data_IF_247114279065
#
_entry.id   IF_247114279065
#
_cell.length_a   1.000
_cell.length_b   1.000
_cell.length_c   1.000
_cell.angle_alpha   90.00
_cell.angle_beta   90.00
_cell.angle_gamma   90.00
#
_symmetry.space_group_name_H-M   'P 1'
#
loop_
_entity.id
_entity.type
_entity.pdbx_description
1 polymer ?
#
# COMPACT_ATOMS: atom_id res chain seq x y z
N UNK A 1 -69.68 -25.03 -56.99
CA UNK A 1 -69.00 -23.44 -56.69
C UNK A 1 -68.94 -23.60 -55.24
N UNK A 2 -69.43 -24.17 -54.00
CA UNK A 2 -68.92 -24.42 -52.71
C UNK A 2 -67.74 -24.87 -51.86
N UNK A 3 -67.46 -25.96 -52.88
CA UNK A 3 -66.20 -26.64 -52.27
C UNK A 3 -64.85 -25.52 -52.33
N UNK A 4 -64.59 -24.69 -52.89
CA UNK A 4 -63.95 -23.96 -53.20
C UNK A 4 -63.38 -22.94 -51.76
N UNK A 5 -64.96 -22.42 -51.70
CA UNK A 5 -64.70 -21.83 -50.23
C UNK A 5 -64.62 -21.58 -49.28
N UNK A 6 -64.28 -23.38 -49.19
CA UNK A 6 -63.45 -23.86 -47.56
C UNK A 6 -62.18 -23.78 -47.76
N UNK A 7 -61.94 -24.14 -48.79
CA UNK A 7 -59.98 -23.80 -48.65
C UNK A 7 -59.68 -22.39 -48.57
N UNK A 8 -60.68 -21.74 -49.14
CA UNK A 8 -60.22 -20.45 -49.15
C UNK A 8 -60.15 -19.51 -47.75
N UNK A 9 -61.28 -20.04 -47.04
CA UNK A 9 -61.69 -19.72 -45.29
C UNK A 9 -60.41 -20.18 -44.89
N UNK A 10 -59.89 -21.48 -44.61
CA UNK A 10 -58.81 -22.25 -44.26
C UNK A 10 -57.13 -21.43 -44.77
N UNK A 11 -57.07 -21.55 -45.74
CA UNK A 11 -55.91 -20.38 -46.17
C UNK A 11 -55.95 -18.75 -45.36
N UNK A 12 -56.89 -18.33 -45.43
CA UNK A 12 -57.19 -16.70 -44.36
C UNK A 12 -56.72 -16.96 -42.59
N UNK A 13 -57.42 -18.18 -42.18
CA UNK A 13 -57.11 -18.36 -41.31
C UNK A 13 -55.43 -18.87 -40.48
N UNK A 14 -54.48 -19.20 -41.57
CA UNK A 14 -53.14 -19.80 -41.80
C UNK A 14 -52.66 -18.48 -41.29
N UNK A 15 -53.00 -17.60 -42.42
CA UNK A 15 -52.46 -16.41 -42.59
C UNK A 15 -51.94 -15.61 -41.50
N UNK A 16 -52.93 -15.99 -40.57
CA UNK A 16 -53.39 -14.34 -38.96
C UNK A 16 -52.50 -15.25 -38.29
N UNK A 17 -51.38 -16.40 -38.08
CA UNK A 17 -50.89 -16.65 -36.72
C UNK A 17 -49.17 -16.07 -37.18
N UNK A 18 -49.44 -14.74 -37.53
CA UNK A 18 -47.76 -14.33 -37.23
C UNK A 18 -47.55 -14.57 -35.65
N UNK A 19 -46.55 -15.51 -35.43
CA UNK A 19 -45.61 -15.26 -34.64
C UNK A 19 -45.92 -13.59 -33.84
N UNK A 20 -46.70 -13.22 -32.76
CA UNK A 20 -46.13 -12.07 -32.32
C UNK A 20 -44.85 -11.99 -31.68
N UNK A 21 -43.81 -12.15 -32.13
CA UNK A 21 -42.55 -11.65 -31.75
C UNK A 21 -42.80 -10.33 -30.69
N UNK A 22 -43.30 -10.74 -29.61
CA UNK A 22 -43.18 -9.56 -28.55
C UNK A 22 -41.88 -9.04 -28.46
N UNK A 23 -42.13 -7.60 -29.33
CA UNK A 23 -40.18 -7.20 -29.12
C UNK A 23 -40.54 -6.85 -28.14
N UNK A 24 -39.62 -7.31 -26.76
CA UNK A 24 -39.14 -6.71 -25.37
C UNK A 24 -38.90 -5.19 -25.93
N UNK A 25 -39.77 -4.27 -25.90
CA UNK A 25 -39.20 -2.75 -26.04
C UNK A 25 -38.07 -2.27 -25.21
N UNK A 26 -36.81 -2.46 -26.07
CA UNK A 26 -35.65 -2.36 -24.95
C UNK A 26 -35.79 -1.06 -23.96
N UNK A 27 -35.75 -1.38 -22.85
CA UNK A 27 -36.20 0.29 -22.03
C UNK A 27 -35.36 1.20 -22.95
N UNK A 28 -35.76 2.12 -22.96
CA UNK A 28 -34.88 3.27 -23.53
C UNK A 28 -33.60 3.91 -21.44
N UNK A 29 -32.64 3.65 -22.22
CA UNK A 29 -31.60 4.00 -21.00
C UNK A 29 -31.74 5.39 -20.48
N UNK A 30 -31.54 5.88 -19.30
CA UNK A 30 -31.61 7.05 -18.14
C UNK A 30 -30.57 7.37 -17.64
N UNK A 31 -30.48 8.69 -17.57
CA UNK A 31 -29.10 8.71 -16.53
C UNK A 31 -29.18 8.34 -15.48
N UNK A 32 -30.53 8.18 -14.93
CA UNK A 32 -30.53 6.70 -13.52
C UNK A 32 -30.10 5.64 -13.70
N UNK A 33 -30.24 5.16 -15.01
CA UNK A 33 -29.67 3.47 -15.26
C UNK A 33 -28.34 3.50 -15.20
N UNK A 34 -27.62 4.98 -15.84
CA UNK A 34 -26.21 4.87 -15.71
C UNK A 34 -25.30 4.98 -14.43
N UNK A 35 -26.00 6.11 -13.54
CA UNK A 35 -25.17 5.46 -12.05
C UNK A 35 -25.50 4.14 -11.52
N UNK A 36 -26.55 3.87 -11.84
CA UNK A 36 -26.69 2.17 -10.82
C UNK A 36 -26.01 0.85 -12.17
N UNK A 37 -25.03 1.20 -12.92
CA UNK A 37 -24.80 0.41 -13.49
C UNK A 37 -23.60 -0.12 -12.68
N UNK A 38 -22.93 -1.26 -12.65
CA UNK A 38 -22.27 -2.22 -12.27
C UNK A 38 -21.32 -2.21 -12.84
N UNK A 39 -19.73 -2.08 -12.02
CA UNK A 39 -18.32 -2.13 -12.98
C UNK A 39 -17.89 -3.37 -11.87
N UNK A 40 -16.93 -4.19 -12.42
CA UNK A 40 -16.09 -4.73 -11.83
C UNK A 40 -14.64 -3.87 -11.49
N UNK A 41 -14.54 -3.75 -10.48
CA UNK A 41 -13.34 -2.49 -9.84
C UNK A 41 -12.06 -3.25 -9.82
N UNK A 42 -12.54 -4.71 -8.58
CA UNK A 42 -11.11 -5.42 -8.44
C UNK A 42 -11.92 -7.16 -8.77
N UNK A 43 -10.94 -7.85 -8.68
CA UNK A 43 -11.00 -9.31 -8.81
C UNK A 43 -9.72 -9.78 -8.55
N UNK A 44 -9.78 -11.22 -8.03
CA UNK A 44 -9.15 -12.04 -7.36
C UNK A 44 -9.49 -13.43 -7.69
N UNK A 45 -8.36 -14.65 -8.09
CA UNK A 45 -8.60 -16.14 -7.83
C UNK A 45 -8.10 -16.75 -7.07
N UNK A 46 -8.74 -17.20 -6.12
CA UNK A 46 -7.68 -18.30 -4.95
C UNK A 46 -6.36 -18.85 -5.19
N UNK A 47 -5.55 -19.17 -4.74
CA UNK A 47 -3.91 -20.03 -5.35
C UNK A 47 -4.13 -20.89 -5.97
N UNK A 48 -5.48 -22.22 -5.40
CA UNK A 48 -5.71 -23.51 -5.64
C UNK A 48 -6.78 -23.06 -6.73
N UNK A 49 -7.18 -21.57 -7.39
CA UNK A 49 -7.67 -21.95 -8.39
C UNK A 49 -9.50 -22.39 -8.09
N UNK A 50 -9.96 -22.64 -6.82
CA UNK A 50 -11.74 -23.28 -6.86
C UNK A 50 -12.68 -21.92 -6.71
N UNK A 51 -11.59 -20.86 -6.52
CA UNK A 51 -12.69 -19.71 -5.76
C UNK A 51 -12.55 -18.30 -6.47
N UNK A 52 -13.37 -17.38 -7.33
CA UNK A 52 -13.25 -15.92 -8.03
C UNK A 52 -13.94 -14.96 -6.95
N UNK A 53 -13.08 -14.22 -6.37
CA UNK A 53 -13.97 -12.73 -5.56
C UNK A 53 -14.08 -11.76 -6.76
N UNK A 54 -14.77 -11.14 -7.07
CA UNK A 54 -14.95 -9.83 -7.18
C UNK A 54 -15.89 -8.79 -6.14
N UNK A 55 -15.36 -7.61 -6.94
CA UNK A 55 -15.92 -5.91 -6.45
C UNK A 55 -16.72 -5.75 -7.25
N UNK A 56 -17.69 -5.73 -6.90
CA UNK A 56 -19.15 -4.98 -7.82
C UNK A 56 -19.42 -3.34 -6.93
N UNK A 57 -18.96 -2.38 -8.06
CA UNK A 57 -18.99 -0.90 -7.42
C UNK A 57 -20.09 0.09 -8.94
N UNK A 58 -21.27 0.51 -7.83
CA UNK A 58 -22.18 1.40 -9.20
C UNK A 58 -21.47 2.47 -8.85
N UNK A 59 -21.47 3.94 -10.01
CA UNK A 59 -20.80 4.73 -9.98
C UNK A 59 -21.59 5.55 -8.87
N UNK A 60 -22.59 5.53 -7.74
CA UNK A 60 -23.06 5.82 -7.07
C UNK A 60 -23.79 4.55 -6.16
N UNK A 61 -23.41 4.43 -5.08
CA UNK A 61 -23.80 3.42 -4.21
C UNK A 61 -23.19 2.61 -3.33
N UNK A 62 -23.29 1.76 -2.97
CA UNK A 62 -22.66 0.76 -2.21
C UNK A 62 -21.72 -0.59 -2.89
N UNK A 63 -20.68 -0.56 -3.04
CA UNK A 63 -19.89 -1.65 -3.47
C UNK A 63 -20.29 -3.02 -2.39
N UNK A 64 -20.05 -3.93 -3.70
CA UNK A 64 -20.17 -5.49 -3.23
C UNK A 64 -19.52 -6.16 -3.45
N UNK A 65 -19.10 -6.77 -2.77
CA UNK A 65 -18.04 -8.33 -2.81
C UNK A 65 -18.87 -9.51 -3.22
N UNK A 66 -18.78 -10.68 -3.94
CA UNK A 66 -19.33 -12.01 -4.58
C UNK A 66 -18.04 -12.56 -4.80
N UNK A 67 -18.45 -14.01 -4.01
CA UNK A 67 -17.44 -14.91 -3.76
C UNK A 67 -18.34 -15.84 -4.82
N UNK A 68 -17.91 -16.44 -5.83
CA UNK A 68 -18.23 -17.24 -6.85
C UNK A 68 -17.26 -18.82 -6.40
N UNK A 69 -17.65 -20.04 -6.71
CA UNK A 69 -16.98 -21.13 -7.02
C UNK A 69 -16.74 -20.85 -8.50
N UNK A 70 -15.16 -21.59 -9.21
CA UNK A 70 -14.84 -22.06 -10.46
C UNK A 70 -15.83 -22.26 -11.11
N UNK A 71 -16.69 -23.08 -11.30
CA UNK A 71 -17.84 -23.31 -11.89
C UNK A 71 -18.69 -22.09 -12.01
N UNK A 72 -18.58 -20.79 -11.37
CA UNK A 72 -19.74 -19.94 -12.04
C UNK A 72 -20.60 -19.50 -10.64
N UNK A 73 -20.80 -20.73 -9.74
CA UNK A 73 -21.74 -20.53 -8.53
C UNK A 73 -21.89 -19.65 -7.73
N UNK A 74 -22.43 -18.13 -7.43
CA UNK A 74 -22.54 -17.61 -6.44
C UNK A 74 -22.47 -18.48 -5.25
N UNK A 75 -21.17 -18.30 -4.23
CA UNK A 75 -21.47 -18.81 -2.83
C UNK A 75 -21.74 -17.69 -1.52
N UNK A 76 -21.33 -16.50 -1.44
CA UNK A 76 -21.59 -15.80 -0.81
C UNK A 76 -21.37 -14.42 -1.15
N UNK A 77 -22.04 -13.53 -0.58
CA UNK A 77 -22.07 -11.60 -0.86
C UNK A 77 -22.03 -11.03 0.47
N UNK A 78 -21.14 -9.79 0.00
CA UNK A 78 -20.61 -8.87 0.90
C UNK A 78 -21.08 -7.98 0.68
N UNK A 79 -22.14 -7.17 1.55
CA UNK A 79 -22.34 -5.72 0.97
C UNK A 79 -22.62 -4.88 2.15
N UNK A 80 -22.19 -3.92 2.67
CA UNK A 80 -21.19 -2.65 1.78
C UNK A 80 -19.98 -3.26 1.85
N UNK A 81 -19.14 -3.90 1.10
CA UNK A 81 -17.63 -3.90 1.36
C UNK A 81 -16.98 -3.30 -0.09
N UNK A 82 -15.62 -3.26 0.64
CA UNK A 82 -14.51 -2.72 -0.05
C UNK A 82 -13.40 -3.14 -0.23
N UNK A 83 -12.66 -4.13 0.37
CA UNK A 83 -11.75 -4.77 -0.31
C UNK A 83 -11.53 -6.30 0.29
N UNK A 84 -11.00 -7.12 -0.41
CA UNK A 84 -10.67 -8.69 -0.03
C UNK A 84 -9.64 -8.91 -0.30
N UNK A 85 -9.40 -10.82 0.38
CA UNK A 85 -8.45 -11.30 -0.11
C UNK A 85 -8.75 -12.49 0.55
N UNK A 86 -7.93 -13.16 -0.58
CA UNK A 86 -8.00 -14.83 0.06
C UNK A 86 -6.66 -15.30 0.95
N UNK A 87 -6.99 -16.12 2.06
CA UNK A 87 -5.86 -16.37 2.63
C UNK A 87 -5.40 -17.24 1.86
N UNK A 88 -3.51 -17.46 2.83
CA UNK A 88 -2.78 -18.61 1.94
C UNK A 88 -3.18 -19.90 1.64
N UNK A 89 -3.80 -20.86 2.62
CA UNK A 89 -4.73 -21.71 2.22
C UNK A 89 -5.52 -21.86 0.90
N UNK A 90 -6.33 -20.53 0.84
CA UNK A 90 -7.66 -20.65 -0.34
C UNK A 90 -8.37 -21.09 0.53
N UNK A 91 -8.65 -21.28 2.20
CA UNK A 91 -9.55 -21.97 2.62
C UNK A 91 -10.47 -20.69 3.22
N UNK A 92 -10.63 -19.22 3.02
CA UNK A 92 -10.81 -17.93 3.51
C UNK A 92 -10.77 -17.21 2.95
N UNK A 93 -11.53 -16.43 2.87
CA UNK A 93 -11.90 -14.95 1.99
C UNK A 93 -12.02 -13.83 3.33
N UNK A 94 -11.24 -13.12 3.49
CA UNK A 94 -11.35 -11.89 4.21
C UNK A 94 -11.72 -10.52 3.81
N UNK A 95 -13.12 -9.97 4.34
CA UNK A 95 -13.82 -8.64 3.86
C UNK A 95 -13.59 -7.89 4.47
N UNK A 96 -13.20 -6.60 4.08
CA UNK A 96 -13.79 -5.22 5.07
C UNK A 96 -15.03 -4.77 4.27
N UNK A 97 -16.31 -5.15 5.07
CA UNK A 97 -16.87 -4.16 5.26
C UNK A 97 -17.59 -2.69 5.54
N UNK A 98 -17.77 -1.67 4.65
CA UNK A 98 -17.86 -0.15 5.03
C UNK A 98 -19.19 0.00 5.85
N UNK A 99 -19.22 0.95 6.60
CA UNK A 99 -20.80 1.71 6.34
C UNK A 99 -21.79 1.96 5.07
N UNK A 100 -22.45 1.56 5.12
CA UNK A 100 -23.38 2.33 4.10
C UNK A 100 -23.55 3.59 3.67
N UNK A 101 -23.15 3.97 2.58
CA UNK A 101 -22.39 5.40 1.96
C UNK A 101 -23.80 6.29 2.23
N UNK A 102 -25.28 6.04 2.22
CA UNK A 102 -26.21 6.78 2.53
C UNK A 102 -26.22 6.95 4.12
N UNK A 103 -25.79 6.09 5.20
CA UNK A 103 -25.79 6.66 6.68
C UNK A 103 -24.36 7.27 6.63
N UNK A 104 -23.43 7.31 6.16
CA UNK A 104 -22.27 8.07 6.01
C UNK A 104 -22.53 9.50 5.62
N UNK A 105 -23.44 9.52 4.48
CA UNK A 105 -23.49 10.79 3.66
C UNK A 105 -24.74 11.53 4.75
N UNK A 106 -25.68 11.13 5.66
CA UNK A 106 -26.60 11.44 6.56
C UNK A 106 -25.47 12.19 7.49
N UNK A 107 -24.93 11.29 7.99
CA UNK A 107 -24.32 12.28 9.38
C UNK A 107 -22.92 13.05 9.06
N UNK A 108 -22.82 12.88 7.77
CA UNK A 108 -21.86 14.39 7.50
C UNK A 108 -22.64 15.14 7.38
N UNK A 109 -23.99 15.25 6.51
CA UNK A 109 -24.53 16.26 6.41
C UNK A 109 -25.43 17.09 8.09
N UNK A 110 -25.12 16.11 8.62
CA UNK A 110 -24.98 16.44 10.56
C UNK A 110 -24.05 16.82 10.98
N UNK A 111 -23.16 17.38 10.26
CA UNK A 111 -21.42 17.57 10.99
C UNK A 111 -20.93 16.72 12.03
N UNK A 112 -21.41 15.46 11.88
CA UNK A 112 -20.85 14.55 12.80
C UNK A 112 -19.61 14.63 13.09
N UNK A 113 -19.14 14.60 14.19
CA UNK A 113 -17.48 14.40 14.30
C UNK A 113 -17.02 13.56 14.21
N UNK A 114 -15.65 13.18 13.14
CA UNK A 114 -15.18 11.94 12.71
C UNK A 114 -15.08 11.05 13.75
N UNK A 115 -14.54 11.21 14.80
CA UNK A 115 -14.33 10.50 16.07
C UNK A 115 -16.21 9.19 16.42
N UNK A 116 -16.74 9.90 15.79
CA UNK A 116 -17.96 9.05 16.39
C UNK A 116 -19.04 8.65 15.33
N UNK A 117 -18.42 8.68 13.68
CA UNK A 117 -18.50 7.78 12.57
C UNK A 117 -18.39 6.65 13.01
N UNK A 118 -18.97 5.72 12.16
CA UNK A 118 -19.31 4.24 12.11
C UNK A 118 -18.00 3.97 11.50
N UNK A 119 -17.19 2.70 11.92
CA UNK A 119 -15.80 2.11 11.56
C UNK A 119 -16.25 0.86 10.50
N UNK A 120 -15.26 0.26 10.03
CA UNK A 120 -15.62 -0.50 9.13
C UNK A 120 -15.71 -2.12 9.82
N UNK A 121 -16.25 -3.03 9.14
CA UNK A 121 -15.77 -4.51 10.28
C UNK A 121 -15.27 -5.30 8.86
N UNK A 122 -14.27 -6.18 10.02
CA UNK A 122 -13.86 -7.39 8.76
C UNK A 122 -14.55 -8.24 9.29
N UNK A 123 -14.66 -9.06 8.11
CA UNK A 123 -15.68 -10.25 8.06
C UNK A 123 -14.37 -11.32 7.57
N UNK A 124 -14.07 -12.59 8.27
CA UNK A 124 -13.55 -13.68 7.97
C UNK A 124 -14.25 -14.36 7.44
N UNK A 125 -14.65 -15.19 6.25
CA UNK A 125 -15.09 -16.37 5.70
C UNK A 125 -14.56 -17.31 5.32
N UNK A 126 -14.91 -18.33 5.90
CA UNK A 126 -14.63 -19.92 4.94
C UNK A 126 -15.35 -19.70 4.50
N UNK A 127 -14.89 -20.44 3.37
CA UNK A 127 -15.39 -20.89 2.27
C UNK A 127 -16.14 -22.49 2.34
N UNK A 128 -16.22 -23.33 3.72
CA UNK A 128 -17.39 -23.70 3.88
C UNK A 128 -18.24 -23.33 4.55
N UNK A 129 -18.20 -22.32 4.48
CA UNK A 129 -19.92 -21.33 5.00
C UNK A 129 -19.88 -20.73 6.51
N UNK A 130 -18.47 -20.93 7.28
CA UNK A 130 -18.56 -20.52 8.77
C UNK A 130 -18.40 -18.84 8.36
N UNK A 131 -18.99 -17.87 8.72
CA UNK A 131 -18.91 -16.28 9.03
C UNK A 131 -18.48 -15.79 10.55
N UNK A 132 -17.58 -14.86 10.27
CA UNK A 132 -16.95 -14.53 11.63
C UNK A 132 -16.74 -12.97 11.51
N UNK A 133 -16.97 -12.00 12.24
CA UNK A 133 -16.82 -10.58 12.08
C UNK A 133 -15.98 -9.79 12.99
N UNK A 134 -15.93 -8.99 12.92
CA UNK A 134 -14.78 -7.93 14.17
C UNK A 134 -15.18 -6.79 13.68
N UNK A 135 -15.43 -5.99 14.38
CA UNK A 135 -16.45 -4.80 14.50
C UNK A 135 -14.95 -3.45 15.08
N UNK A 136 -15.39 -2.60 14.22
CA UNK A 136 -14.51 -1.50 14.92
C UNK A 136 -13.21 -1.25 14.07
N UNK A 137 -13.11 -1.92 13.02
CA UNK A 137 -11.71 -2.09 12.29
C UNK A 137 -11.03 -0.99 12.26
N UNK A 138 -9.53 -0.49 12.50
CA UNK A 138 -8.86 -0.10 12.35
C UNK A 138 -7.79 -0.26 10.80
N UNK A 139 -7.11 -1.01 10.83
CA UNK A 139 -6.18 -1.82 9.83
C UNK A 139 -6.19 -3.32 10.25
N UNK A 140 -5.56 -3.90 9.61
CA UNK A 140 -5.57 -5.37 9.13
C UNK A 140 -4.45 -5.49 8.00
N UNK A 141 -3.10 -6.64 8.46
CA UNK A 141 -2.89 -7.21 7.49
C UNK A 141 -3.04 -8.59 7.21
N UNK A 142 -3.22 -9.33 6.31
CA UNK A 142 -3.48 -10.63 6.21
C UNK A 142 -1.53 -11.66 5.43
N UNK A 143 -1.29 -12.63 6.25
CA UNK A 143 -0.05 -13.14 5.99
C UNK A 143 -0.22 -13.92 4.25
N UNK A 144 0.36 -13.45 3.59
CA UNK A 144 0.87 -14.26 2.29
C UNK A 144 0.53 -15.66 1.95
N UNK A 145 1.96 -15.93 3.30
CA UNK A 145 2.12 -17.54 3.13
C UNK A 145 1.66 -18.44 4.22
N UNK A 146 0.66 -17.81 5.33
CA UNK A 146 -0.11 -18.25 6.19
C UNK A 146 -1.44 -18.00 6.40
N UNK A 147 -2.05 -18.67 6.88
CA UNK A 147 -3.66 -17.97 7.24
C UNK A 147 -3.76 -17.47 8.75
N UNK A 148 -2.54 -16.51 8.67
CA UNK A 148 -2.55 -15.64 9.88
C UNK A 148 -3.59 -14.18 9.52
N UNK A 149 -3.57 -13.25 10.25
CA UNK A 149 -4.18 -12.23 10.28
C UNK A 149 -3.75 -11.47 11.36
N UNK A 150 -3.12 -10.17 11.42
CA UNK A 150 -2.70 -8.86 12.42
C UNK A 150 -3.86 -7.93 12.18
N UNK A 151 -4.35 -7.47 13.01
CA UNK A 151 -5.30 -6.31 13.11
C UNK A 151 -5.11 -5.32 14.58
N UNK A 152 -5.52 -4.28 13.96
CA UNK A 152 -5.80 -3.58 15.49
C UNK A 152 -7.79 -2.94 14.89
N UNK A 153 -8.13 -2.66 16.20
CA UNK A 153 -9.69 -2.46 16.57
C UNK A 153 -9.54 -1.24 17.29
N UNK A 154 -10.66 -0.10 17.37
CA UNK A 154 -11.41 1.01 17.82
C UNK A 154 -9.85 2.28 17.00
N UNK A 155 -10.22 3.69 17.38
CA UNK A 155 -10.06 4.68 16.71
C UNK A 155 -8.83 4.81 17.79
N UNK A 156 -8.88 4.93 19.49
CA UNK A 156 -8.07 5.29 20.02
C UNK A 156 -7.26 4.06 20.82
N UNK A 157 -7.54 2.44 20.36
CA UNK A 157 -6.89 1.69 20.48
C UNK A 157 -5.68 1.14 19.87
N UNK A 158 -4.84 0.79 20.47
CA UNK A 158 -3.32 0.23 19.86
C UNK A 158 -2.76 -1.29 20.15
N UNK A 159 -3.94 -1.49 20.40
CA UNK A 159 -3.55 -3.26 20.55
C UNK A 159 -3.53 -3.87 19.17
N UNK A 160 -2.69 -4.45 18.74
CA UNK A 160 -2.65 -5.33 18.31
C UNK A 160 -2.46 -6.93 18.39
N UNK A 161 -3.86 -7.27 17.63
CA UNK A 161 -4.27 -8.89 17.38
C UNK A 161 -3.76 -9.72 16.26
N UNK A 162 -3.05 -10.55 16.79
CA UNK A 162 -2.53 -11.52 15.73
C UNK A 162 -3.15 -13.01 15.65
N UNK A 163 -3.65 -13.35 14.95
CA UNK A 163 -4.77 -14.62 15.61
C UNK A 163 -4.52 -15.88 13.77
N UNK A 164 -4.65 -16.83 14.27
CA UNK A 164 -4.73 -17.65 13.08
C UNK A 164 -6.29 -17.59 12.59
N UNK A 165 -6.76 -17.79 10.98
CA UNK A 165 -7.51 -17.63 10.63
C UNK A 165 -9.61 -18.74 10.78
N UNK A 166 -8.61 -19.71 11.33
CA UNK A 166 -9.52 -20.82 12.18
C UNK A 166 -9.92 -20.63 13.74
N UNK A 167 -9.15 -19.21 14.19
CA UNK A 167 -9.29 -18.98 15.73
C UNK A 167 -8.69 -19.40 16.29
N UNK A 168 -7.83 -20.14 16.39
CA UNK A 168 -7.43 -21.20 17.36
C UNK A 168 -6.09 -20.40 18.29
N UNK A 169 -5.58 -19.92 17.87
CA UNK A 169 -4.52 -19.32 18.15
C UNK A 169 -4.76 -17.74 18.20
N UNK A 170 -4.37 -16.97 19.17
CA UNK A 170 -4.45 -15.32 19.25
C UNK A 170 -3.22 -14.91 20.56
N UNK A 171 -3.07 -13.90 19.36
CA UNK A 171 -2.07 -13.01 20.58
C UNK A 171 -2.25 -11.45 20.90
N UNK A 172 -1.91 -11.01 21.87
CA UNK A 172 -2.28 -9.58 22.30
C UNK A 172 -1.12 -9.18 22.29
N UNK A 173 -1.36 -7.92 21.63
CA UNK A 173 0.56 -6.53 21.76
C UNK A 173 -0.36 -5.37 22.03
N UNK A 174 0.44 -4.68 23.49
CA UNK A 174 -0.74 -3.30 23.63
C UNK A 174 0.25 -2.23 23.07
N UNK A 175 -0.13 -1.13 22.79
CA UNK A 175 0.58 0.23 21.95
C UNK A 175 1.19 -0.34 20.82
N UNK A 176 0.91 -0.92 19.98
CA UNK A 176 1.88 -1.02 18.53
C UNK A 176 1.63 -0.30 17.62
N UNK A 177 2.34 0.75 17.20
CA UNK A 177 2.48 1.64 16.52
C UNK A 177 2.41 1.49 15.02
N UNK A 178 3.15 -0.17 14.73
CA UNK A 178 3.01 -0.28 13.15
C UNK A 178 3.33 -1.79 13.39
N UNK A 179 3.11 -2.67 12.12
CA UNK A 179 3.09 -3.83 12.26
C UNK A 179 3.13 -4.25 10.63
N UNK A 180 3.81 -5.42 10.36
CA UNK A 180 3.89 -6.02 9.09
C UNK A 180 4.28 -7.46 8.62
N UNK A 181 3.45 -8.32 7.99
CA UNK A 181 3.70 -9.83 8.03
C UNK A 181 4.99 -9.46 6.70
N UNK A 182 5.78 -10.87 7.06
CA UNK A 182 7.02 -10.94 5.55
C UNK A 182 6.23 -11.40 4.64
N UNK A 183 6.64 -11.07 3.42
CA UNK A 183 6.14 -11.44 2.05
C UNK A 183 5.90 -13.04 1.72
N UNK A 184 7.13 -13.62 2.27
CA UNK A 184 7.13 -15.40 1.86
C UNK A 184 7.47 -16.13 3.10
N UNK A 185 6.40 -15.64 4.30
CA UNK A 185 6.26 -16.30 5.24
C UNK A 185 5.80 -16.01 6.43
N UNK A 186 5.34 -16.62 7.56
CA UNK A 186 4.42 -16.02 8.15
C UNK A 186 4.70 -15.04 9.45
N UNK A 187 6.15 -14.85 9.30
CA UNK A 187 6.92 -13.98 10.02
C UNK A 187 6.32 -12.47 10.47
N UNK A 188 5.96 -11.74 11.35
CA UNK A 188 5.66 -10.69 11.75
C UNK A 188 6.53 -9.84 12.34
N UNK A 189 6.89 -7.91 11.82
CA UNK A 189 7.38 -7.42 13.00
C UNK A 189 6.06 -6.75 13.42
N UNK A 190 6.30 -6.08 14.94
CA UNK A 190 5.69 -5.07 15.04
C UNK A 190 6.69 -3.95 16.24
N UNK A 191 5.82 -2.60 16.06
CA UNK A 191 6.40 -1.83 17.00
C UNK A 191 5.91 -1.66 18.36
N UNK A 192 6.27 -2.08 19.62
CA UNK A 192 5.35 -1.15 20.38
C UNK A 192 6.42 -0.03 21.18
N UNK A 193 5.21 0.80 21.79
CA UNK A 193 5.02 2.04 22.22
C UNK A 193 5.13 1.91 23.38
N UNK A 194 4.57 0.87 24.16
CA UNK A 194 4.85 0.39 25.85
C UNK A 194 5.38 0.36 26.73
N UNK A 195 4.94 1.34 28.32
CA UNK A 195 5.87 1.56 29.14
C UNK A 195 6.63 0.35 29.79
N UNK A 196 8.33 0.25 29.58
CA UNK A 196 8.69 -0.71 30.46
C UNK A 196 9.09 -1.88 28.94
N UNK A 197 8.45 -1.66 27.85
CA UNK A 197 8.30 -2.79 26.29
C UNK A 197 8.73 -1.98 25.51
N UNK A 198 8.81 -0.70 25.09
CA UNK A 198 9.06 0.40 23.88
C UNK A 198 10.30 -0.54 23.13
N UNK A 199 9.82 -0.46 21.94
CA UNK A 199 10.75 -1.06 20.65
C UNK A 199 10.24 -1.99 19.66
N UNK A 200 11.04 -2.83 18.91
CA UNK A 200 10.53 -3.05 17.52
C UNK A 200 10.94 -4.95 18.03
N UNK A 201 9.55 -5.86 17.67
CA UNK A 201 9.41 -7.35 17.99
C UNK A 201 9.60 -7.90 16.89
N UNK A 202 9.60 -9.05 16.55
CA UNK A 202 9.36 -9.96 15.53
C UNK A 202 8.80 -11.64 16.41
N UNK A 203 7.79 -11.83 15.78
CA UNK A 203 6.71 -13.06 15.79
C UNK A 203 7.01 -13.96 14.63
N UNK A 204 6.99 -15.20 15.36
CA UNK A 204 6.50 -16.32 14.26
C UNK A 204 5.25 -16.77 15.21
N UNK A 205 4.08 -16.71 14.84
CA UNK A 205 2.62 -16.78 15.08
C UNK A 205 2.87 -18.48 15.52
N UNK A 206 3.33 -19.25 14.56
CA UNK A 206 3.57 -20.47 14.94
C UNK A 206 4.35 -21.36 15.80
N UNK A 207 5.36 -20.99 16.61
CA UNK A 207 6.52 -20.86 17.68
C UNK A 207 5.65 -19.89 18.77
N UNK A 208 4.96 -18.81 18.94
CA UNK A 208 4.53 -18.28 19.60
C UNK A 208 5.16 -16.99 20.86
N UNK A 209 6.07 -17.13 20.32
CA UNK A 209 7.66 -15.68 21.57
C UNK A 209 7.72 -15.02 20.06
N UNK A 210 7.45 -13.50 20.58
CA UNK A 210 8.05 -12.54 20.49
C UNK A 210 9.80 -12.51 20.66
N UNK A 211 10.56 -12.11 19.67
CA UNK A 211 11.95 -11.73 20.14
C UNK A 211 11.96 -10.29 19.36
N UNK A 212 12.38 -9.89 20.90
CA UNK A 212 12.95 -8.19 21.26
C UNK A 212 14.52 -8.19 20.11
N UNK A 213 14.43 -7.18 18.97
CA UNK A 213 15.24 -6.74 17.95
C UNK A 213 15.76 -5.91 18.17
N UNK A 214 14.72 -4.97 18.78
CA UNK A 214 15.99 -3.26 19.12
C UNK A 214 15.37 -2.39 20.66
N UNK A 215 15.51 -2.66 21.56
CA UNK A 215 14.48 -1.67 22.37
C UNK A 215 14.71 -0.31 22.34
N UNK A 216 14.09 0.60 22.61
CA UNK A 216 14.29 1.78 22.84
C UNK A 216 12.51 2.52 22.28
N UNK A 217 12.58 4.14 23.30
CA UNK A 217 11.46 4.63 22.72
C UNK A 217 11.73 5.71 21.93
N UNK A 218 12.30 5.77 21.04
CA UNK A 218 12.77 6.65 19.87
C UNK A 218 11.86 6.39 18.86
N UNK A 219 11.65 6.80 17.69
CA UNK A 219 10.87 6.73 16.49
C UNK A 219 11.46 5.44 15.10
N UNK A 220 10.59 4.67 15.59
CA UNK A 220 11.01 3.60 14.00
C UNK A 220 10.67 3.70 12.96
N UNK A 221 11.17 4.19 11.81
CA UNK A 221 10.40 4.26 10.72
C UNK A 221 10.84 3.19 9.33
N UNK A 222 10.44 3.12 8.30
CA UNK A 222 10.45 2.33 7.43
C UNK A 222 11.01 1.02 7.35
N UNK A 223 10.20 0.08 8.28
CA UNK A 223 10.75 -1.22 8.63
C UNK A 223 10.65 -1.93 7.60
N UNK A 224 11.34 -2.87 7.09
CA UNK A 224 11.04 -4.00 6.20
C UNK A 224 11.31 -5.33 6.46
N UNK A 225 11.35 -6.23 6.04
CA UNK A 225 11.70 -7.35 5.41
C UNK A 225 12.20 -7.82 4.75
N UNK A 226 13.07 -8.65 4.25
CA UNK A 226 13.85 -9.59 3.32
C UNK A 226 12.37 -10.52 2.84
N UNK A 227 12.30 -11.21 1.66
CA UNK A 227 11.51 -11.92 1.43
C UNK A 227 10.68 -13.18 2.11
N UNK A 228 11.44 -13.54 2.68
CA UNK A 228 11.27 -14.78 3.92
C UNK A 228 11.67 -14.81 5.21
N UNK A 229 11.59 -13.35 5.75
CA UNK A 229 11.56 -12.94 7.23
C UNK A 229 12.88 -13.27 7.83
N UNK A 230 13.84 -13.61 6.95
CA UNK A 230 14.93 -14.19 7.81
C UNK A 230 15.74 -12.52 8.25
N UNK A 231 15.43 -11.80 7.71
CA UNK A 231 16.56 -10.12 7.64
C UNK A 231 15.27 -9.41 7.70
N UNK A 232 15.90 -8.50 9.01
CA UNK A 232 14.20 -7.25 9.16
C UNK A 232 15.45 -5.79 9.52
N UNK A 233 15.27 -5.01 8.53
CA UNK A 233 15.65 -3.56 8.48
C UNK A 233 14.83 -2.60 8.82
N UNK A 234 15.88 -1.37 9.29
CA UNK A 234 14.53 -0.01 10.09
C UNK A 234 15.75 0.98 10.26
N UNK A 235 14.67 2.08 9.59
CA UNK A 235 15.64 3.53 10.34
C UNK A 235 15.14 3.39 12.05
N UNK A 236 16.10 4.44 12.45
CA UNK A 236 15.66 4.54 13.84
C UNK A 236 16.39 5.82 14.31
N UNK A 237 15.38 6.60 14.90
CA UNK A 237 15.83 7.91 15.66
C UNK A 237 15.71 7.69 17.24
N UNK A 238 16.24 7.83 18.16
CA UNK A 238 16.75 7.62 19.54
C UNK A 238 15.76 9.02 20.13
N UNK A 239 15.82 10.20 19.45
CA UNK A 239 15.27 11.51 19.79
C UNK A 239 14.32 11.47 19.04
N UNK A 240 12.97 11.07 19.46
CA UNK A 240 11.37 11.44 19.24
C UNK A 240 10.46 12.94 19.52
N UNK A 241 11.17 13.83 20.26
CA UNK A 241 10.80 14.93 20.04
C UNK A 241 11.67 15.98 19.73
N UNK A 242 13.00 15.89 18.92
CA UNK A 242 13.62 16.48 17.98
C UNK A 242 12.62 17.23 16.87
N UNK A 243 13.08 18.34 16.56
CA UNK A 243 12.54 18.72 14.90
C UNK A 243 13.12 18.04 13.93
N UNK A 244 14.09 17.78 13.93
CA UNK A 244 15.33 16.98 13.24
C UNK A 244 15.61 15.60 13.56
N UNK A 245 14.69 14.68 12.53
CA UNK A 245 15.36 13.36 13.10
C UNK A 245 16.89 12.96 12.27
N UNK A 246 17.65 12.18 13.41
CA UNK A 246 19.02 11.78 13.47
C UNK A 246 18.88 10.58 12.94
N UNK A 247 18.32 9.90 11.88
CA UNK A 247 18.16 8.47 11.86
C UNK A 247 19.69 7.86 11.52
N UNK A 248 18.98 6.17 12.10
CA UNK A 248 20.14 5.31 11.83
C UNK A 248 19.71 4.19 11.35
N UNK A 249 20.44 3.54 10.45
CA UNK A 249 19.99 2.31 9.76
C UNK A 249 20.72 1.36 10.65
N UNK A 250 19.58 0.20 10.49
CA UNK A 250 19.30 -0.81 11.16
C UNK A 250 19.16 -1.78 10.86
N UNK A 251 19.99 -2.87 11.40
CA UNK A 251 19.83 -4.87 10.11
C UNK A 251 19.64 -5.81 11.42
N UNK A 252 18.70 -6.45 11.72
CA UNK A 252 18.90 -7.82 12.24
C UNK A 252 18.71 -8.81 11.45
N UNK A 253 19.44 -10.02 11.64
CA UNK A 253 19.39 -11.32 10.95
C UNK A 253 19.05 -12.50 11.83
N UNK A 254 17.96 -13.64 11.27
CA UNK A 254 17.76 -14.29 12.12
C UNK A 254 17.08 -14.16 13.24
N UNK A 255 16.47 -13.01 13.19
CA UNK A 255 15.95 -12.35 14.53
C UNK A 255 16.50 -12.82 15.84
N UNK A 256 18.06 -11.97 15.69
CA UNK A 256 19.04 -11.54 16.74
C UNK A 256 18.90 -9.99 16.99
N UNK A 257 19.19 -9.55 17.90
CA UNK A 257 19.29 -8.41 18.12
C UNK A 257 19.98 -7.35 17.15
N UNK A 258 18.91 -6.59 16.93
CA UNK A 258 19.85 -5.74 15.60
C UNK A 258 21.28 -4.83 15.54
N UNK A 259 22.16 -4.75 14.55
CA UNK A 259 22.77 -4.00 14.63
C UNK A 259 23.23 -2.71 13.92
N UNK A 260 23.26 -1.60 14.34
CA UNK A 260 23.69 -0.09 13.60
C UNK A 260 24.81 -0.44 12.70
N UNK A 261 24.28 -0.20 11.07
CA UNK A 261 25.33 -0.89 10.33
C UNK A 261 25.33 0.46 9.24
N UNK A 262 24.52 2.21 9.18
CA UNK A 262 24.56 3.35 9.23
C UNK A 262 24.00 4.34 10.04
N UNK A 263 25.12 5.32 10.19
CA UNK A 263 24.81 6.63 10.66
C UNK A 263 24.78 7.62 10.19
N UNK A 264 24.76 8.97 10.30
CA UNK A 264 25.26 10.47 10.10
C UNK A 264 26.61 10.47 10.05
N UNK A 265 27.10 11.02 8.96
CA UNK A 265 28.77 10.84 8.70
C UNK A 265 29.57 10.20 8.31
N UNK A 266 28.49 9.11 8.18
CA UNK A 266 29.45 7.75 7.18
C UNK A 266 30.28 8.00 6.01
N UNK A 267 31.35 7.37 5.87
CA UNK A 267 32.79 8.32 5.04
C UNK A 267 31.58 7.17 3.37
N UNK A 268 30.74 6.90 3.24
CA UNK A 268 30.24 6.58 2.06
C UNK A 268 29.12 7.72 1.27
N UNK A 269 28.74 8.30 1.87
CA UNK A 269 28.19 9.35 1.82
C UNK A 269 28.81 10.85 1.19
N UNK A 270 28.06 11.31 0.65
CA UNK A 270 28.73 12.96 0.49
C UNK A 270 28.43 13.82 1.27
N UNK A 271 29.81 14.68 1.72
CA UNK A 271 29.70 15.41 2.73
C UNK A 271 28.69 16.07 2.99
N UNK A 272 27.88 16.38 4.52
CA UNK A 272 26.38 16.57 4.78
C UNK A 272 25.18 15.95 4.88
N UNK A 273 25.71 15.04 3.88
CA UNK A 273 24.41 13.80 3.98
C UNK A 273 24.21 12.62 4.96
N UNK A 274 22.89 12.72 4.65
CA UNK A 274 22.18 11.42 5.93
C UNK A 274 21.45 10.82 5.49
N UNK A 275 20.93 9.76 6.30
CA UNK A 275 19.97 8.93 6.06
C UNK A 275 18.72 9.60 5.81
N UNK A 276 18.00 9.41 5.27
CA UNK A 276 16.35 10.10 4.71
C UNK A 276 15.25 9.17 4.71
N UNK A 277 14.11 9.40 5.82
CA UNK A 277 13.29 8.15 6.03
C UNK A 277 12.08 8.34 4.27
N UNK A 278 12.27 9.06 3.56
CA UNK A 278 11.38 9.49 2.09
C UNK A 278 12.21 8.90 0.97
N UNK A 279 12.81 7.97 1.33
CA UNK A 279 13.26 7.09 0.21
C UNK A 279 13.18 5.64 0.45
N UNK A 280 13.20 5.33 -0.30
CA UNK A 280 12.52 3.63 0.08
C UNK A 280 13.60 2.72 0.78
N UNK A 281 13.08 2.05 1.45
CA UNK A 281 14.27 1.23 2.23
C UNK A 281 13.38 -0.20 1.70
N UNK A 282 14.43 -1.39 1.02
CA UNK A 282 13.95 -2.31 0.86
C UNK A 282 15.38 -3.40 0.52
N UNK A 283 14.95 -4.72 0.54
CA UNK A 283 15.93 -5.55 0.48
C UNK A 283 15.60 -5.84 -1.56
N UNK A 284 17.09 -5.91 -1.49
CA UNK A 284 17.00 -6.82 -3.35
C UNK A 284 16.53 -8.38 -3.09
N UNK A 285 15.62 -9.29 -4.24
CA UNK A 285 14.99 -10.55 -4.16
C UNK A 285 15.57 -11.62 -3.46
N UNK A 286 17.19 -11.20 -4.02
CA UNK A 286 18.15 -12.58 -3.07
C UNK A 286 18.60 -12.42 -1.91
N UNK A 287 18.28 -10.67 -0.87
CA UNK A 287 18.13 -9.95 0.15
C UNK A 287 19.94 -10.07 0.40
N UNK A 288 20.37 -9.90 -0.88
CA UNK A 288 22.23 -10.06 -0.87
C UNK A 288 22.69 -8.32 -0.95
N UNK A 289 21.68 -7.28 -1.07
CA UNK A 289 21.80 -5.93 -0.88
C UNK A 289 20.23 -5.16 -0.04
N UNK A 290 20.54 -4.55 0.76
CA UNK A 290 19.81 -3.83 1.24
C UNK A 290 19.79 -2.33 0.76
N UNK A 291 18.86 -1.71 0.27
CA UNK A 291 19.00 -0.38 -0.40
C UNK A 291 18.23 0.95 0.60
N UNK A 292 18.30 2.35 0.79
CA UNK A 292 17.92 2.90 1.63
C UNK A 292 18.07 4.54 1.01
N UNK A 293 17.29 5.73 1.56
CA UNK A 293 17.81 6.73 0.99
C UNK A 293 18.52 7.62 1.83
N UNK A 294 19.39 8.53 1.03
CA UNK A 294 19.93 9.42 1.42
C UNK A 294 19.58 10.75 1.02
N UNK A 295 20.08 12.10 1.52
CA UNK A 295 19.83 13.38 1.09
C UNK A 295 20.54 14.16 1.84
N UNK A 296 21.26 15.43 1.55
CA UNK A 296 21.74 16.73 1.81
C UNK A 296 20.99 16.59 3.45
N UNK A 297 22.13 17.10 4.45
CA UNK A 297 21.48 17.32 5.80
C UNK A 297 19.68 18.33 5.41
N UNK A 298 18.40 18.09 6.15
CA UNK A 298 17.67 19.43 5.92
C UNK A 298 18.04 20.67 6.99
N UNK A 299 17.69 21.92 6.21
CA UNK A 299 17.70 22.85 7.10
C UNK A 299 17.19 23.35 8.10
N UNK A 300 17.65 23.47 9.32
CA UNK A 300 16.03 23.20 10.75
C UNK A 300 15.62 24.73 10.21
N UNK A 301 14.27 24.65 10.77
CA UNK A 301 13.67 26.22 10.59
C UNK A 301 14.02 26.57 12.02
N UNK A 302 14.22 27.95 11.22
CA UNK A 302 14.71 28.96 12.42
C UNK A 302 13.43 29.05 13.53
N UNK A 303 13.38 28.61 14.42
CA UNK A 303 11.95 28.72 15.54
C UNK A 303 12.28 30.23 16.24
N UNK A 304 13.13 31.17 15.91
CA UNK A 304 13.22 32.24 17.01
C UNK A 304 12.44 33.42 16.82
N UNK A 305 12.15 33.32 15.25
CA UNK A 305 11.40 34.24 14.95
C UNK A 305 9.84 34.11 14.18
N UNK A 306 9.28 34.87 14.92
CA UNK A 306 8.05 34.49 14.63
C UNK A 306 7.75 35.08 12.84
N UNK A 307 6.42 33.63 12.63
CA UNK A 307 6.17 33.51 11.18
C UNK A 307 5.63 34.96 10.40
N UNK A 308 5.37 35.74 11.67
CA UNK A 308 4.79 37.14 10.49
C UNK A 308 6.04 38.16 10.33
N UNK A 309 7.13 37.84 11.10
CA UNK A 309 8.58 38.57 11.03
C UNK A 309 9.39 38.12 9.84
N UNK A 310 9.39 36.97 9.73
CA UNK A 310 10.10 35.92 8.17
C UNK A 310 9.54 36.89 7.17
N UNK A 311 10.85 37.26 6.39
CA UNK A 311 10.65 38.11 5.11
C UNK A 311 10.29 36.91 4.22
N UNK A 312 9.15 37.47 3.68
CA UNK A 312 8.73 36.60 1.85
C UNK A 312 9.02 37.46 0.83
N UNK A 313 10.16 37.20 0.80
CA UNK A 313 10.76 37.24 -0.36
C UNK A 313 11.34 36.03 -1.81
N UNK A 314 10.35 36.51 -3.09
CA UNK A 314 10.59 35.95 -3.81
C UNK A 314 11.53 36.09 -4.74
N UNK A 315 12.67 35.41 -5.37
CA UNK A 315 13.71 36.32 -6.16
C UNK A 315 13.43 35.40 -7.61
N UNK A 316 13.34 36.37 -8.72
CA UNK A 316 12.36 35.54 -10.26
C UNK A 316 13.71 36.17 -10.93
N UNK A 317 14.42 34.52 -10.96
CA UNK A 317 15.65 34.82 -12.46
C UNK A 317 15.62 34.32 -13.53
N UNK A 318 15.84 34.78 -14.58
CA UNK A 318 15.95 34.39 -15.94
C UNK A 318 15.96 33.35 -16.48
N UNK A 319 17.52 33.02 -15.61
CA UNK A 319 18.69 32.46 -16.09
C UNK A 319 18.12 30.52 -15.42
N UNK A 320 17.03 30.85 -14.43
CA UNK A 320 16.50 29.36 -13.28
C UNK A 320 15.71 28.67 -14.35
N UNK A 321 16.66 27.38 -14.22
CA UNK A 321 16.60 25.84 -15.34
C UNK A 321 14.69 25.48 -15.15
N UNK A 322 14.20 25.59 -13.69
CA UNK A 322 13.11 25.85 -13.86
C UNK A 322 12.43 26.91 -13.23
N UNK A 323 11.23 27.03 -13.70
CA UNK A 323 10.11 28.70 -13.36
C UNK A 323 9.85 28.42 -12.23
N UNK A 324 9.80 29.58 -11.33
CA UNK A 324 9.51 29.86 -10.03
C UNK A 324 8.36 29.01 -9.14
N UNK A 325 6.99 29.39 -10.54
CA UNK A 325 5.50 28.69 -10.05
C UNK A 325 5.62 26.96 -10.08
N UNK A 326 6.40 26.67 -10.85
CA UNK A 326 6.80 24.93 -10.83
C UNK A 326 7.33 24.84 -9.15
N UNK A 327 8.70 25.45 -9.16
CA UNK A 327 9.65 25.38 -8.10
C UNK A 327 8.05 25.32 -7.13
N UNK A 328 8.11 26.45 -6.83
CA UNK A 328 7.09 26.25 -5.74
C UNK A 328 5.48 25.35 -5.74
N UNK A 329 5.25 24.85 -6.81
CA UNK A 329 3.93 24.22 -6.74
C UNK A 329 4.94 22.29 -6.20
N UNK A 330 6.13 22.08 -6.60
CA UNK A 330 6.98 21.08 -6.18
C UNK A 330 7.47 21.16 -4.92
N UNK A 331 8.06 22.09 -4.21
CA UNK A 331 8.49 22.33 -2.95
C UNK A 331 8.58 21.75 -1.86
N UNK A 332 7.27 21.26 -1.60
CA UNK A 332 6.74 19.83 -0.87
C UNK A 332 7.46 18.73 -1.43
N UNK A 333 7.73 18.43 -2.60
CA UNK A 333 7.92 16.95 -3.11
C UNK A 333 9.51 17.47 -2.94
N UNK A 334 10.03 18.65 -3.42
CA UNK A 334 11.59 18.76 -3.79
C UNK A 334 12.53 18.41 -2.01
N UNK A 335 11.06 19.23 -0.77
CA UNK A 335 11.77 18.99 0.50
C UNK A 335 11.71 16.87 0.95
N UNK A 336 11.19 16.32 -0.18
CA UNK A 336 11.37 15.24 0.22
C UNK A 336 12.06 14.14 -0.42
N UNK A 337 13.13 14.95 -1.41
CA UNK A 337 14.12 14.16 -2.58
C UNK A 337 14.91 13.40 -1.72
N UNK A 338 15.15 11.91 -1.76
CA UNK A 338 16.03 11.11 -1.79
C UNK A 338 16.49 10.76 -2.53
N UNK A 339 17.73 10.31 -2.27
CA UNK A 339 18.62 9.64 -3.17
C UNK A 339 19.30 8.54 -3.09
N UNK A 340 19.29 7.06 -4.14
CA UNK A 340 19.67 5.57 -2.84
C UNK A 340 21.08 5.85 -2.92
N UNK A 341 21.15 4.80 -2.14
CA UNK A 341 22.52 4.22 -1.60
C UNK A 341 22.17 2.63 -1.43
N UNK A 342 23.06 1.71 -1.38
CA UNK A 342 23.25 0.78 -1.39
C UNK A 342 23.84 0.21 -0.16
N UNK A 343 23.60 -0.82 0.76
CA UNK A 343 24.63 -2.12 1.71
C UNK A 343 24.50 -3.17 0.80
N UNK A 344 26.01 -3.71 0.99
CA UNK A 344 25.83 -5.08 0.17
C UNK A 344 26.04 -6.13 1.54
N UNK A 345 25.67 -6.51 2.02
CA UNK A 345 24.98 -7.67 2.88
C UNK A 345 26.45 -8.51 3.12
N UNK A 346 26.72 -8.89 1.92
CA UNK A 346 28.08 -9.89 1.82
C UNK A 346 29.30 -9.43 2.53
N UNK A 347 29.88 -8.18 2.18
CA UNK A 347 30.90 -7.64 3.11
C UNK A 347 30.93 -6.21 3.76
N UNK A 348 29.59 -6.04 4.23
CA UNK A 348 28.98 -4.59 4.53
C UNK A 348 29.63 -3.65 4.29
N UNK A 349 29.65 -3.18 2.75
CA UNK A 349 30.17 -2.14 2.05
C UNK A 349 28.60 -1.09 1.80
N UNK A 350 29.37 -0.03 1.72
CA UNK A 350 28.12 0.85 1.35
C UNK A 350 28.38 1.76 0.58
N UNK A 351 27.96 1.98 -0.35
CA UNK A 351 28.10 2.59 -1.75
C UNK A 351 26.67 3.77 -1.86
N UNK A 352 27.18 4.98 -2.13
CA UNK A 352 25.99 5.97 -3.07
C UNK A 352 25.58 5.95 -3.99
N UNK A 353 24.62 5.77 -4.56
CA UNK A 353 24.01 5.51 -6.23
C UNK A 353 24.05 6.54 -6.78
N UNK A 354 22.88 7.10 -6.12
CA UNK A 354 22.09 8.57 -6.99
C UNK A 354 22.76 9.71 -6.36
N UNK A 355 22.51 11.28 -6.76
CA UNK A 355 22.83 12.01 -6.02
C UNK A 355 22.05 13.25 -6.95
N UNK A 356 22.31 14.89 -6.38
CA UNK A 356 21.44 15.61 -7.24
C UNK A 356 22.01 15.74 -8.70
N UNK A 357 22.75 15.13 -9.41
CA UNK A 357 22.90 15.54 -10.23
C UNK A 357 22.09 13.90 -11.27
N UNK A 358 22.37 13.37 -10.73
CA UNK A 358 21.90 12.02 -11.23
C UNK A 358 20.58 11.06 -10.13
N UNK A 359 19.59 11.78 -10.15
CA UNK A 359 18.82 11.67 -9.24
C UNK A 359 17.59 10.20 -9.69
N UNK A 360 17.50 9.91 -10.72
CA UNK A 360 16.81 9.03 -11.30
C UNK A 360 17.54 7.86 -10.91
N UNK A 361 16.92 6.90 -10.30
CA UNK A 361 18.17 5.56 -10.73
C UNK A 361 16.57 3.95 -10.83
N UNK A 362 17.11 3.06 -11.74
CA UNK A 362 16.09 2.05 -11.51
C UNK A 362 16.64 0.76 -11.57
N UNK A 363 16.33 0.39 -10.92
CA UNK A 363 17.00 -0.94 -10.44
C UNK A 363 16.60 -2.78 -11.02
N UNK A 364 17.52 -2.86 -11.55
CA UNK A 364 16.93 -4.62 -12.56
C UNK A 364 16.61 -5.73 -11.73
N UNK A 365 16.57 -6.62 -11.98
CA UNK A 365 15.93 -8.10 -11.40
C UNK A 365 15.79 -7.67 -9.95
N UNK A 366 14.59 -6.68 -9.46
CA UNK A 366 14.40 -6.18 -8.71
C UNK A 366 15.82 -6.53 -7.51
N UNK A 367 16.43 -5.44 -7.73
CA UNK A 367 17.69 -5.18 -6.90
C UNK A 367 19.37 -6.70 -7.22
N UNK A 368 18.38 -7.42 -8.18
CA UNK A 368 19.86 -8.46 -7.74
C UNK A 368 20.71 -8.48 -8.87
N UNK A 369 20.35 -7.51 -10.29
CA UNK A 369 21.70 -7.14 -11.19
C UNK A 369 22.54 -6.07 -10.80
N UNK A 370 23.63 -6.98 -11.59
CA UNK A 370 25.24 -5.81 -11.28
C UNK A 370 24.93 -4.83 -11.30
N UNK A 371 24.24 -4.10 -12.36
CA UNK A 371 24.49 -2.82 -12.22
C UNK A 371 22.65 -2.39 -12.62
N UNK A 372 23.13 -1.16 -11.81
CA UNK A 372 21.49 -0.30 -11.88
C UNK A 372 21.64 0.89 -13.20
N UNK A 373 20.58 0.93 -13.85
CA UNK A 373 20.79 2.26 -14.63
C UNK A 373 20.23 4.00 -14.01
N UNK A 374 21.39 5.07 -14.14
CA UNK A 374 20.82 6.16 -13.62
C UNK A 374 20.11 7.03 -15.02
N UNK A 375 19.43 7.81 -14.35
CA UNK A 375 19.48 9.25 -15.97
C UNK A 375 18.77 10.52 -14.93
N UNK A 376 19.21 11.51 -15.55
CA UNK A 376 18.85 12.87 -15.57
C UNK A 376 18.52 13.44 -16.69
N UNK A 377 17.33 14.53 -16.09
CA UNK A 377 17.07 15.53 -17.42
C UNK A 377 17.42 16.85 -17.02
N UNK A 378 18.26 16.70 -16.39
CA UNK A 378 18.66 18.15 -15.84
C UNK A 378 19.75 19.00 -16.82
N UNK A 379 20.32 18.58 -17.59
CA UNK A 379 20.66 18.90 -19.05
C UNK A 379 20.03 19.98 -19.77
N UNK A 380 18.74 19.62 -19.42
CA UNK A 380 17.79 19.97 -20.53
C UNK A 380 16.44 20.56 -19.92
N UNK A 381 16.65 21.04 -18.81
CA UNK A 381 15.43 21.49 -17.99
C UNK A 381 15.46 22.71 -18.92
N UNK A 382 16.10 23.58 -19.38
CA UNK A 382 15.79 24.92 -20.02
C UNK A 382 15.45 24.80 -21.10
N UNK A 383 15.89 24.07 -22.04
CA UNK A 383 15.02 23.74 -23.02
C UNK A 383 13.66 22.85 -23.42
N UNK A 384 13.31 22.13 -22.00
CA UNK A 384 12.50 21.75 -21.71
C UNK A 384 10.58 22.46 -21.83
N UNK A 385 11.13 23.73 -21.45
CA UNK A 385 10.36 25.04 -21.47
C UNK A 385 9.66 25.04 -22.71
N UNK A 386 9.71 24.69 -23.69
CA UNK A 386 9.47 25.25 -25.17
C UNK A 386 9.22 23.74 -25.65
N UNK A 387 9.87 22.60 -25.69
CA UNK A 387 9.84 21.17 -26.29
C UNK A 387 8.62 20.66 -25.96
N UNK A 388 8.25 19.86 -26.35
CA UNK A 388 7.08 19.12 -26.38
C UNK A 388 7.94 17.71 -25.64
N UNK A 389 9.12 17.10 -25.95
CA UNK A 389 9.74 16.32 -25.27
C UNK A 389 11.29 16.66 -24.46
N UNK A 390 10.96 15.65 -23.18
CA UNK A 390 11.64 15.84 -22.48
C UNK A 390 13.12 15.04 -22.70
N UNK A 391 14.13 15.27 -22.67
CA UNK A 391 15.64 14.42 -23.04
C UNK A 391 16.15 14.35 -21.63
N UNK A 392 16.82 12.98 -21.91
CA UNK A 392 17.29 12.43 -20.76
C UNK A 392 18.68 11.73 -20.97
N UNK A 393 20.12 11.97 -20.18
CA UNK A 393 20.94 11.45 -20.04
C UNK A 393 20.80 10.22 -19.54
N UNK A 394 21.48 9.04 -19.81
CA UNK A 394 21.52 7.74 -18.83
C UNK A 394 23.17 7.14 -18.79
N UNK A 395 23.24 6.76 -17.64
CA UNK A 395 24.25 6.14 -16.87
C UNK A 395 24.42 4.71 -16.15
N UNK A 396 25.24 4.03 -16.57
CA UNK A 396 25.10 3.05 -15.06
C UNK A 396 26.01 2.68 -14.12
N UNK A 397 25.67 2.45 -13.25
CA UNK A 397 26.13 2.01 -12.06
C UNK A 397 26.05 0.73 -11.63
N UNK A 398 27.55 0.32 -11.22
CA UNK A 398 27.63 -1.09 -10.57
C UNK A 398 27.57 -0.98 -8.89
N UNK A 399 26.23 -2.01 -8.57
CA UNK A 399 26.20 -1.96 -7.06
C UNK A 399 26.53 -2.96 -6.23
N UNK A 400 28.12 -3.31 -6.71
CA UNK A 400 29.02 -4.25 -5.78
C UNK A 400 29.87 -3.14 -5.76
N UNK A 401 30.32 -2.29 -6.46
CA UNK A 401 31.38 -1.06 -6.13
C UNK A 401 31.32 0.10 -6.26
N UNK A 402 29.96 0.82 -6.84
CA UNK A 402 29.41 2.66 -6.73
C UNK A 402 30.34 3.11 -8.23
#
# INVERSE_FOLDING_TARGET
>A
MMRHLKYLAFVACLGSLSPAFAQNASKSLTVDDLITWQRITDREISDNGKWVACKMEPWEGDATVYLYAAQGQETATFSPADKFAFSASSGYLVVTQTPGKSTVDSLKVLKTKEDKMPMNTLVIYSVAGKKETIDSLKTFKLADEADWIAYQRGRKDSTLYVRSLDGSKTFQFPTVTDFQFAKKSGMLYYTSAAEGEAGIFTLNPEKGSPALIKEGKGVFKQTTFDEKGERLAFLYCADKDSSYKALSLWLSEHNTPAKEIATRGNKAFPAEWVINENGMLQFSKSASRLFFGTSPEPRQKDTTQLAENRPNVQVWSWDEPVQYTVQNYNKEKDLKKSYQAVYNLGNGSIFQLANEELPNIQLGNEGDAPLALLSTSRPYSLSSMWEARTRSDYYTVSLDNG
#
